data_IF_840992428733
#
_entry.id   IF_840992428733
#
_cell.length_a   1.000
_cell.length_b   1.000
_cell.length_c   1.000
_cell.angle_alpha   90.00
_cell.angle_beta   90.00
_cell.angle_gamma   90.00
#
_symmetry.space_group_name_H-M   'P 1'
#
loop_
_entity.id
_entity.type
_entity.pdbx_description
1 polymer ?
#
# COMPACT_ATOMS: atom_id res chain seq x y z
N UNK A 1 7.76 2.39 12.11
CA UNK A 1 6.35 1.07 11.33
C UNK A 1 5.77 1.74 10.26
N UNK A 2 4.71 2.18 11.12
CA UNK A 2 3.90 2.99 9.85
C UNK A 2 4.14 3.14 8.73
N UNK A 3 5.33 4.35 8.45
CA UNK A 3 5.72 4.45 7.29
C UNK A 3 6.18 2.97 6.10
N UNK A 4 6.52 2.47 7.20
CA UNK A 4 7.18 0.95 5.99
C UNK A 4 5.72 0.09 6.02
N UNK A 5 5.12 -0.16 6.30
CA UNK A 5 3.64 -0.76 6.59
C UNK A 5 2.86 0.22 5.10
N UNK A 6 3.09 1.35 5.09
CA UNK A 6 2.66 2.05 4.54
C UNK A 6 3.38 2.13 2.73
N UNK A 7 4.64 1.55 2.35
CA UNK A 7 5.29 1.32 1.54
C UNK A 7 4.72 -0.27 1.04
N UNK A 8 4.83 -0.81 1.55
CA UNK A 8 4.24 -2.47 1.31
C UNK A 8 3.01 -2.74 1.14
N UNK A 9 2.12 -1.80 2.04
CA UNK A 9 0.86 -2.22 1.45
C UNK A 9 0.13 -1.49 0.04
N UNK A 10 0.40 -0.33 0.45
CA UNK A 10 0.36 0.58 -0.66
C UNK A 10 0.67 0.59 -1.99
N UNK A 11 1.92 -0.60 -1.83
CA UNK A 11 2.64 -0.65 -3.54
C UNK A 11 2.28 -1.93 -3.89
N UNK A 12 2.09 -2.58 -2.80
CA UNK A 12 1.60 -4.06 -3.71
C UNK A 12 0.04 -3.81 -4.05
N UNK A 13 -0.57 -3.19 -3.65
CA UNK A 13 -2.20 -3.07 -4.29
C UNK A 13 -2.19 -2.15 -4.76
N UNK A 14 -1.20 -1.11 -5.15
CA UNK A 14 -1.29 -0.13 -6.42
C UNK A 14 -1.12 -1.22 -7.15
N UNK A 15 0.73 -1.72 -7.32
CA UNK A 15 1.00 -2.69 -8.37
C UNK A 15 -0.73 -3.80 -9.00
N UNK A 16 -1.35 -4.67 -7.94
CA UNK A 16 -2.34 -5.28 -8.48
C UNK A 16 -3.67 -4.85 -9.09
N UNK A 17 -3.61 -3.44 -8.16
CA UNK A 17 -4.68 -2.78 -9.38
C UNK A 17 -4.53 -2.19 -10.62
N UNK A 18 -3.03 -1.60 -11.07
CA UNK A 18 -2.65 -0.54 -11.95
C UNK A 18 -2.03 -1.67 -13.11
N UNK A 19 -1.71 -3.05 -12.66
CA UNK A 19 -0.64 -3.50 -13.49
C UNK A 19 -0.78 -5.02 -13.52
N UNK A 20 -1.90 -5.75 -12.75
CA UNK A 20 -2.10 -6.82 -12.43
C UNK A 20 -3.45 -6.75 -12.31
N UNK A 21 -4.64 -6.35 -12.96
CA UNK A 21 -6.31 -6.32 -12.24
C UNK A 21 -7.22 -7.26 -12.94
N UNK A 22 -6.38 -8.26 -13.97
CA UNK A 22 -6.84 -9.40 -13.71
C UNK A 22 -6.85 -10.57 -12.87
N UNK A 23 -5.37 -10.60 -12.64
CA UNK A 23 -5.23 -11.60 -11.42
C UNK A 23 -5.65 -11.30 -10.67
N UNK A 24 -6.23 -9.83 -10.00
CA UNK A 24 -6.70 -9.50 -8.88
C UNK A 24 -7.90 -9.97 -8.85
N UNK A 25 -8.65 -10.02 -10.02
CA UNK A 25 -10.21 -10.20 -9.99
C UNK A 25 -9.98 -12.43 -10.22
N UNK A 26 -9.21 -12.97 -10.53
CA UNK A 26 -9.19 -14.39 -10.88
C UNK A 26 -8.87 -15.10 -9.93
N UNK A 27 -7.60 -14.35 -8.73
CA UNK A 27 -7.02 -14.64 -7.41
C UNK A 27 -6.95 -13.74 -6.54
N UNK A 28 -8.27 -12.96 -5.62
CA UNK A 28 -7.78 -11.50 -4.85
C UNK A 28 -6.94 -12.54 -4.03
N UNK A 29 -6.64 -13.54 -3.44
CA UNK A 29 -5.77 -13.58 -2.22
C UNK A 29 -4.00 -13.45 -2.53
N UNK A 30 -3.96 -13.15 -4.23
CA UNK A 30 -2.55 -13.36 -4.78
C UNK A 30 -2.22 -11.59 -4.22
N UNK A 31 -3.32 -10.86 -3.88
CA UNK A 31 -2.65 -9.54 -3.44
C UNK A 31 -1.51 -9.69 -2.17
N UNK A 32 -1.61 -10.88 -1.15
CA UNK A 32 -1.11 -11.07 0.05
C UNK A 32 0.23 -11.96 -0.39
N UNK A 33 0.51 -12.07 -1.64
CA UNK A 33 1.62 -12.90 -2.08
C UNK A 33 3.05 -11.93 -2.48
N UNK A 34 3.12 -11.17 -1.29
CA UNK A 34 4.52 -10.15 -1.31
C UNK A 34 5.74 -10.68 -2.19
N UNK A 35 5.97 -12.09 -1.85
CA UNK A 35 7.19 -12.62 -2.11
C UNK A 35 7.39 -12.72 -3.57
N UNK A 36 6.36 -13.08 -4.50
CA UNK A 36 6.37 -13.14 -5.78
C UNK A 36 7.13 -11.51 -6.85
N UNK A 37 7.04 -10.94 -5.54
CA UNK A 37 7.69 -9.26 -6.11
C UNK A 37 6.51 -8.61 -6.57
N UNK A 38 6.93 -7.49 -7.33
CA UNK A 38 5.73 -6.98 -8.07
C UNK A 38 5.35 -6.17 -6.98
N UNK A 39 5.85 -4.43 -7.30
CA UNK A 39 5.37 -2.99 -6.57
C UNK A 39 5.38 -1.63 -7.06
N UNK A 40 4.18 -0.84 -7.04
CA UNK A 40 4.26 -0.11 -7.92
C UNK A 40 4.63 1.15 -6.26
N UNK A 41 5.68 1.84 -7.32
CA UNK A 41 6.09 3.09 -6.38
C UNK A 41 5.00 4.25 -6.02
N UNK A 42 4.19 4.83 -6.95
CA UNK A 42 2.80 5.59 -7.04
C UNK A 42 1.67 5.03 -5.67
N UNK A 43 1.44 3.38 -5.61
CA UNK A 43 1.02 3.26 -4.58
C UNK A 43 1.67 2.89 -3.19
N UNK A 44 2.85 3.16 -3.23
CA UNK A 44 3.98 3.07 -1.71
C UNK A 44 3.88 4.63 -1.56
N UNK A 45 3.85 5.38 -2.58
CA UNK A 45 3.85 6.79 -2.05
C UNK A 45 2.83 7.54 -1.22
N UNK A 46 1.15 7.20 -1.91
CA UNK A 46 -0.27 7.32 -1.42
C UNK A 46 -0.16 6.43 -0.22
N UNK A 47 0.18 4.73 -0.06
CA UNK A 47 0.00 4.04 1.30
C UNK A 47 1.23 5.26 2.52
N UNK A 48 2.03 5.63 2.05
CA UNK A 48 2.75 6.44 3.18
C UNK A 48 2.07 7.96 3.87
N UNK A 49 1.96 8.40 2.31
CA UNK A 49 0.91 9.68 2.88
C UNK A 49 0.16 9.12 3.67
N UNK A 50 -1.25 8.38 3.29
CA UNK A 50 -2.14 7.81 4.00
C UNK A 50 -2.19 7.45 5.47
N UNK A 51 -0.74 6.70 5.80
CA UNK A 51 -0.88 5.83 6.66
C UNK A 51 0.05 7.09 7.90
N UNK A 52 0.87 7.89 7.81
CA UNK A 52 1.33 8.75 8.22
C UNK A 52 0.21 10.09 8.61
N UNK A 53 -0.82 10.16 7.78
CA UNK A 53 -1.43 11.11 8.18
C UNK A 53 -2.68 10.00 9.21
N UNK A 54 -3.01 9.06 9.12
CA UNK A 54 -3.62 8.46 10.04
C UNK A 54 -3.04 8.40 11.44
N UNK A 55 -2.16 7.84 11.65
CA UNK A 55 -1.01 7.89 12.34
C UNK A 55 -0.72 9.28 13.12
N UNK A 56 -0.49 10.59 12.80
CA UNK A 56 -0.80 11.76 12.68
C UNK A 56 -2.29 11.93 13.96
N UNK A 57 -2.96 11.21 13.17
CA UNK A 57 -4.20 11.57 13.69
C UNK A 57 -5.04 10.94 14.98
N UNK A 58 -4.40 9.95 15.16
CA UNK A 58 -4.60 9.20 16.04
C UNK A 58 -3.46 9.11 17.45
N UNK A 59 -2.67 10.09 16.96
CA UNK A 59 -1.52 10.20 18.27
C UNK A 59 -1.85 11.62 18.56
N UNK A 60 -2.54 12.36 18.04
CA UNK A 60 -3.05 13.81 18.31
C UNK A 60 -1.70 15.04 17.89
N UNK A 61 -0.88 14.14 16.82
CA UNK A 61 0.21 15.17 16.40
C UNK A 61 -0.32 15.86 14.94
N UNK A 62 -0.10 16.69 14.97
CA UNK A 62 -0.67 17.98 13.41
C UNK A 62 0.05 17.00 12.72
N UNK A 63 -0.79 16.53 11.75
CA UNK A 63 -0.35 16.19 9.87
C UNK A 63 0.48 16.69 9.54
N UNK A 64 0.92 18.06 10.18
CA UNK A 64 1.80 19.21 9.52
C UNK A 64 0.49 19.98 9.78
#
# INVERSE_FOLDING_TARGET
TWIALGVILGGRVGYMIFYQPERLLEEPLSLLFIWEGGMAFHGGLIGVIALTWIFARRHQVAPL
#
